data_IF_545216194070
#
_entry.id   IF_545216194070
#
_cell.length_a   1.000
_cell.length_b   1.000
_cell.length_c   1.000
_cell.angle_alpha   90.00
_cell.angle_beta   90.00
_cell.angle_gamma   90.00
#
_symmetry.space_group_name_H-M   'P 1'
#
loop_
_entity.id
_entity.type
_entity.pdbx_description
1 polymer ?
#
# COMPACT_ATOMS: atom_id res chain seq x y z
N UNK A 1 -14.52 -16.38 3.76
CA UNK A 1 -14.17 -14.41 3.33
C UNK A 1 -14.49 -14.31 2.06
N UNK A 2 -15.49 -13.08 1.67
CA UNK A 2 -15.86 -12.56 -0.11
C UNK A 2 -13.99 -12.50 -0.39
N UNK A 3 -13.68 -12.89 -1.15
CA UNK A 3 -12.43 -12.54 -2.69
C UNK A 3 -11.92 -11.02 -2.36
N UNK A 4 -12.92 -9.89 -2.17
CA UNK A 4 -13.01 -8.68 -2.47
C UNK A 4 -13.02 -7.85 -1.09
N UNK A 5 -13.32 -8.80 0.00
CA UNK A 5 -12.81 -8.38 1.51
C UNK A 5 -11.13 -8.90 1.51
N UNK A 6 -11.48 -10.12 1.38
CA UNK A 6 -9.87 -10.58 1.13
C UNK A 6 -8.36 -9.75 0.63
N UNK A 7 -8.59 -9.32 -0.73
CA UNK A 7 -8.29 -8.58 -1.33
C UNK A 7 -7.78 -7.39 -0.77
N UNK A 8 -8.70 -6.37 -0.31
CA UNK A 8 -8.90 -4.65 0.49
C UNK A 8 -8.39 -5.14 1.22
N UNK A 9 -8.79 -6.23 2.35
CA UNK A 9 -7.94 -6.40 3.84
C UNK A 9 -6.25 -6.24 3.64
N UNK A 10 -5.75 -7.17 2.73
CA UNK A 10 -4.45 -6.89 2.11
C UNK A 10 -3.78 -6.09 1.85
N UNK A 11 -4.32 -5.15 0.82
CA UNK A 11 -3.80 -4.10 0.37
C UNK A 11 -3.87 -2.95 1.68
N UNK A 12 -5.08 -2.77 2.62
CA UNK A 12 -5.22 -2.01 3.59
C UNK A 12 -3.95 -2.04 4.78
N UNK A 13 -3.69 -3.03 5.17
CA UNK A 13 -2.51 -3.61 5.79
C UNK A 13 -0.95 -3.26 4.70
N UNK A 14 -1.15 -3.48 3.84
CA UNK A 14 0.26 -3.50 3.54
C UNK A 14 0.30 -2.01 2.96
N UNK A 15 -0.80 -0.79 2.62
CA UNK A 15 -0.97 0.21 3.16
C UNK A 15 -0.27 1.09 4.33
N UNK A 16 -0.63 1.07 5.45
CA UNK A 16 -0.43 1.32 6.39
C UNK A 16 1.43 0.85 6.70
N UNK A 17 1.71 0.00 6.41
CA UNK A 17 3.01 -0.93 6.65
C UNK A 17 4.20 0.39 5.89
N UNK A 18 3.34 0.27 4.73
CA UNK A 18 4.12 1.56 3.39
C UNK A 18 3.89 3.03 3.93
N UNK A 19 2.87 3.47 4.54
CA UNK A 19 2.98 4.93 5.05
C UNK A 19 4.10 5.02 6.13
N UNK A 20 4.19 4.17 7.33
CA UNK A 20 5.04 3.98 7.57
C UNK A 20 6.57 4.11 7.14
N UNK A 21 7.07 3.12 6.99
CA UNK A 21 8.29 3.42 5.70
C UNK A 21 8.50 4.80 4.94
N UNK A 22 7.44 4.99 4.55
CA UNK A 22 7.52 6.47 3.74
C UNK A 22 7.56 7.37 4.88
N UNK A 23 6.88 7.44 5.82
CA UNK A 23 6.96 8.40 6.66
C UNK A 23 8.35 8.61 7.73
N UNK A 24 9.18 7.40 7.71
CA UNK A 24 10.47 7.20 8.11
C UNK A 24 11.05 8.16 7.18
N UNK A 25 11.20 7.81 6.13
CA UNK A 25 12.10 8.15 4.51
C UNK A 25 12.25 9.32 5.01
N UNK A 26 10.18 10.18 5.18
CA UNK A 26 10.55 11.47 5.11
C UNK A 26 11.15 12.51 6.26
N UNK A 27 11.26 11.65 7.81
CA UNK A 27 11.38 12.05 9.03
C UNK A 27 12.77 11.94 9.27
N UNK A 28 13.47 11.02 8.60
CA UNK A 28 14.65 10.76 8.55
C UNK A 28 15.16 9.26 9.59
N UNK A 29 14.02 8.88 10.05
CA UNK A 29 14.41 7.47 11.17
C UNK A 29 15.64 6.61 10.70
N UNK A 30 15.80 6.80 9.18
CA UNK A 30 17.02 5.53 8.75
C UNK A 30 18.14 6.52 8.29
N UNK A 31 18.02 7.23 9.08
CA UNK A 31 20.08 8.54 9.22
C UNK A 31 19.89 9.21 7.91
N UNK A 32 19.12 9.41 7.34
CA UNK A 32 18.80 10.45 5.72
C UNK A 32 17.38 10.37 5.33
N UNK A 33 16.97 11.87 4.65
CA UNK A 33 15.53 11.84 4.39
C UNK A 33 15.83 11.87 2.74
N UNK A 34 14.58 11.23 2.09
CA UNK A 34 14.09 11.80 1.00
C UNK A 34 12.96 11.22 -0.09
N UNK A 35 11.91 12.14 0.27
CA UNK A 35 10.41 12.27 0.02
C UNK A 35 10.32 11.73 -1.34
N UNK A 36 11.47 11.27 -2.57
CA UNK A 36 11.18 10.81 -3.54
C UNK A 36 11.23 9.20 -3.07
N UNK A 37 12.25 8.60 -2.40
CA UNK A 37 12.20 7.14 -2.08
C UNK A 37 10.80 7.03 -1.10
N UNK A 38 10.30 7.87 -0.81
CA UNK A 38 9.23 7.75 0.62
C UNK A 38 8.26 7.44 -0.42
N UNK A 39 7.92 7.95 -1.48
CA UNK A 39 6.64 7.56 -2.47
C UNK A 39 6.89 6.37 -3.53
N UNK A 40 8.38 6.04 -4.33
CA UNK A 40 8.72 5.10 -4.33
C UNK A 40 8.54 3.36 -4.04
N UNK A 41 8.62 3.95 -2.44
CA UNK A 41 8.78 2.55 -1.92
C UNK A 41 7.59 2.32 -1.39
N UNK A 42 6.64 2.93 -1.66
CA UNK A 42 4.86 2.66 -1.45
C UNK A 42 4.35 2.15 -2.48
N UNK A 43 5.08 2.64 -3.80
CA UNK A 43 4.36 1.85 -4.99
C UNK A 43 5.33 0.56 -5.54
N UNK A 44 6.53 0.28 -4.88
CA UNK A 44 7.09 -0.93 -4.97
C UNK A 44 6.22 -1.86 -4.11
N UNK A 45 5.86 -1.92 -3.18
CA UNK A 45 5.36 -1.98 -2.06
C UNK A 45 3.73 -2.94 -2.84
N UNK A 46 3.05 -1.43 -3.27
CA UNK A 46 1.66 -1.88 -3.99
C UNK A 46 1.66 -2.58 -5.19
N UNK A 47 2.66 -3.12 -5.78
CA UNK A 47 3.33 -3.46 -7.16
C UNK A 47 3.31 -4.95 -6.60
N UNK A 48 4.24 -5.49 -5.52
CA UNK A 48 4.25 -6.59 -5.05
C UNK A 48 3.13 -7.46 -4.12
N UNK A 49 2.44 -6.57 -3.51
CA UNK A 49 1.38 -7.09 -2.60
C UNK A 49 0.36 -7.26 -3.88
N UNK A 50 -0.24 -6.53 -4.89
CA UNK A 50 -0.74 -6.98 -6.29
C UNK A 50 -0.51 -8.19 -7.04
N UNK A 51 0.36 -8.54 -7.13
CA UNK A 51 1.31 -10.02 -7.02
C UNK A 51 0.62 -10.77 -6.33
N UNK A 52 1.03 -11.06 -5.32
CA UNK A 52 0.84 -11.64 -4.22
C UNK A 52 -0.62 -11.90 -4.07
N UNK A 53 -1.62 -10.68 -4.22
CA UNK A 53 -3.07 -11.24 -4.16
C UNK A 53 -3.32 -12.51 -5.50
N UNK A 54 -2.83 -11.52 -6.70
CA UNK A 54 -3.23 -12.86 -7.74
C UNK A 54 -2.53 -14.16 -7.91
N UNK A 55 -1.71 -14.19 -6.90
CA UNK A 55 -1.36 -15.81 -6.75
C UNK A 55 -2.36 -16.32 -6.00
N UNK A 56 -2.92 -15.75 -4.44
CA UNK A 56 -3.88 -16.00 -3.93
C UNK A 56 -5.08 -16.36 -4.24
N UNK A 57 -5.82 -15.56 -5.11
CA UNK A 57 -6.95 -15.26 -5.53
C UNK A 57 -7.13 -15.96 -7.12
N UNK A 58 -5.76 -16.49 -7.50
CA UNK A 58 -6.12 -17.50 -8.96
C UNK A 58 -7.31 -16.37 -10.30
N UNK A 59 -8.05 -17.05 -10.56
CA UNK A 59 -8.52 -16.50 -12.00
C UNK A 59 -9.58 -16.00 -10.94
N UNK A 60 -10.26 -15.85 -9.63
CA UNK A 60 -10.88 -14.80 -8.95
C UNK A 60 -11.04 -13.30 -9.38
N UNK A 61 -9.74 -13.11 -9.38
CA UNK A 61 -9.50 -11.80 -9.64
C UNK A 61 -10.16 -11.48 -11.37
N UNK A 62 -11.42 -10.84 -11.58
CA UNK A 62 -11.72 -10.14 -12.94
C UNK A 62 -11.01 -9.08 -13.03
N UNK A 63 -9.91 -9.22 -13.89
CA UNK A 63 -8.73 -8.45 -14.65
C UNK A 63 -9.02 -6.93 -13.84
N UNK A 64 -8.47 -6.38 -14.80
CA UNK A 64 -7.80 -5.15 -14.33
C UNK A 64 -9.06 -4.19 -13.30
N UNK A 65 -10.15 -3.79 -13.59
CA UNK A 65 -10.86 -3.27 -12.80
C UNK A 65 -11.21 -3.70 -11.15
N UNK A 66 -11.06 -5.39 -11.25
CA UNK A 66 -10.96 -5.16 -9.86
C UNK A 66 -9.71 -5.54 -9.11
N UNK A 67 -8.85 -5.27 -10.11
CA UNK A 67 -7.47 -4.85 -8.72
C UNK A 67 -7.15 -3.56 -8.75
N UNK A 68 -7.55 -2.84 -9.37
CA UNK A 68 -7.73 -1.27 -9.56
C UNK A 68 -8.64 -1.01 -8.13
N UNK A 69 -9.74 -1.27 -8.61
CA UNK A 69 -11.03 -1.13 -6.78
C UNK A 69 -10.78 -1.80 -5.73
N UNK A 70 -10.44 -3.05 -5.59
CA UNK A 70 -10.23 -4.00 -4.69
C UNK A 70 -8.93 -3.69 -4.12
N UNK A 71 -7.96 -2.96 -4.85
CA UNK A 71 -6.25 -3.18 -4.66
C UNK A 71 -5.74 -1.88 -4.54
N UNK A 72 -5.54 -1.14 -5.91
CA UNK A 72 -5.11 -0.08 -5.99
C UNK A 72 -5.92 1.21 -5.19
N UNK A 73 -6.76 1.30 -5.29
CA UNK A 73 -7.91 2.31 -4.84
C UNK A 73 -7.74 2.40 -3.21
N UNK A 74 -7.98 1.18 -1.98
CA UNK A 74 -8.07 1.00 -0.75
C UNK A 74 -6.53 1.20 -0.42
N UNK A 75 -5.69 0.81 -1.47
CA UNK A 75 -4.08 0.99 -0.82
C UNK A 75 -3.66 2.44 -0.93
N UNK A 76 -4.40 3.14 -1.75
CA UNK A 76 -3.67 4.55 -2.21
C UNK A 76 -3.93 5.46 -1.16
N UNK A 77 -5.64 4.98 -0.95
CA UNK A 77 -6.26 6.21 0.16
C UNK A 77 -6.10 5.74 1.58
N UNK A 78 -5.55 4.65 1.72
CA UNK A 78 -4.98 4.09 3.15
C UNK A 78 -3.80 4.63 3.45
N UNK A 79 -3.18 4.84 2.13
CA UNK A 79 -1.30 4.90 2.52
C UNK A 79 -1.36 6.56 2.33
N UNK A 80 -1.94 7.64 1.84
CA UNK A 80 -2.06 9.12 1.66
C UNK A 80 -2.36 8.85 3.29
N UNK A 81 -4.16 8.95 3.83
CA UNK A 81 -4.05 9.93 4.96
C UNK A 81 -2.71 8.96 6.19
N UNK A 82 -2.90 7.51 6.04
CA UNK A 82 -1.90 7.19 7.31
C UNK A 82 -0.47 7.25 7.12
N UNK A 83 0.41 8.09 5.68
CA UNK A 83 1.44 8.97 5.78
C UNK A 83 1.32 9.96 5.99
N UNK A 84 0.39 10.77 6.01
CA UNK A 84 0.05 11.92 6.65
C UNK A 84 -0.32 12.58 7.98
N UNK A 85 -1.14 11.53 8.27
CA UNK A 85 -0.53 11.52 9.79
C UNK A 85 0.60 11.18 10.55
N UNK A 86 1.08 10.25 10.10
CA UNK A 86 2.66 9.94 10.57
C UNK A 86 3.64 11.16 10.15
N UNK A 87 3.51 11.45 9.07
CA UNK A 87 4.86 12.59 9.32
C UNK A 87 3.89 13.75 10.17
N UNK A 88 2.80 14.01 10.35
CA UNK A 88 2.69 14.98 10.99
C UNK A 88 2.72 14.78 12.06
N UNK A 89 2.81 13.55 12.92
CA UNK A 89 2.69 13.68 14.42
C UNK A 89 3.34 12.38 14.64
N UNK A 90 4.39 11.98 13.86
CA UNK A 90 5.72 11.24 14.94
C UNK A 90 6.99 11.98 14.33
#
# INVERSE_FOLDING_TARGET
MDITIKVTTIHIIAALISALLSAGLTLGWFGFKNDIFAFFIAVIILYFVGQFCQKIAGDEISGFSQWLWDGISPFYFTWVIAYTLFVMYL
#
